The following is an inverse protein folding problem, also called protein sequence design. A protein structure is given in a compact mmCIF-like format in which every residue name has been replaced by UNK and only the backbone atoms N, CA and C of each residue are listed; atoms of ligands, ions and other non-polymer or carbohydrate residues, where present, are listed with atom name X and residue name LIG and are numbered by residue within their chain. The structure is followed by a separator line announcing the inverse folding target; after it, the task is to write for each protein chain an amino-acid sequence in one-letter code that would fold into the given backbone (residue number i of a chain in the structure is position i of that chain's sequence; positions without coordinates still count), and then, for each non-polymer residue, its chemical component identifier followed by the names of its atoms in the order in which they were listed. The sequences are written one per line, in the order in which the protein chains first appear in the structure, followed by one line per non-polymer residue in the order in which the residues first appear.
data_IF_771834155065
#
_entry.id   IF_771834155065
#
_cell.length_a   1.000
_cell.length_b   1.000
_cell.length_c   1.000
_cell.angle_alpha   90.00
_cell.angle_beta   90.00
_cell.angle_gamma   90.00
#
_symmetry.space_group_name_H-M   'P 1'
#
loop_
_entity.id
_entity.type
_entity.pdbx_description
1 polymer ?
#
# COMPACT_ATOMS: atom_id res chain seq x y z
N UNK A 1 -14.02 -29.43 -12.19
CA UNK A 1 -14.52 -28.22 -11.69
C UNK A 1 -15.52 -28.51 -11.24
N UNK A 2 -16.59 -29.54 -12.12
CA UNK A 2 -18.08 -29.74 -11.57
C UNK A 2 -18.22 -31.09 -10.79
N UNK A 3 -17.52 -31.28 -10.24
CA UNK A 3 -17.23 -32.55 -9.38
C UNK A 3 -16.97 -32.47 -7.92
N UNK A 4 -16.57 -30.64 -7.51
CA UNK A 4 -16.65 -30.33 -6.34
C UNK A 4 -18.12 -29.97 -5.27
N UNK A 5 -18.35 -30.84 -4.69
CA UNK A 5 -19.78 -31.22 -3.85
C UNK A 5 -19.84 -29.80 -2.95
N UNK A 6 -21.27 -28.73 -3.04
CA UNK A 6 -21.06 -27.95 -2.65
C UNK A 6 -21.11 -27.53 -1.39
N UNK A 7 -21.40 -28.45 -0.25
CA UNK A 7 -21.04 -28.32 1.73
C UNK A 7 -19.55 -28.54 1.67
N UNK A 8 -18.85 -28.12 0.53
CA UNK A 8 -17.27 -28.52 1.12
C UNK A 8 -16.53 -26.78 0.97
N UNK A 9 -17.57 -26.02 0.73
CA UNK A 9 -17.13 -24.69 1.19
C UNK A 9 -17.24 -23.63 2.46
N UNK A 10 -16.56 -23.33 3.40
CA UNK A 10 -16.80 -22.92 4.14
C UNK A 10 -17.01 -21.04 3.96
N UNK A 11 -17.81 -20.77 4.90
CA UNK A 11 -17.96 -19.00 4.81
C UNK A 11 -17.11 -18.48 5.43
N UNK A 12 -16.14 -17.39 4.75
CA UNK A 12 -15.45 -16.38 5.48
C UNK A 12 -15.74 -14.85 5.56
N UNK A 13 -16.22 -14.37 6.66
CA UNK A 13 -16.79 -13.40 6.84
C UNK A 13 -15.56 -12.13 6.51
N UNK A 14 -15.14 -11.69 5.67
CA UNK A 14 -14.58 -10.03 5.62
C UNK A 14 -14.39 -8.99 6.15
N UNK A 15 -13.73 -8.59 7.26
CA UNK A 15 -13.87 -7.74 7.83
C UNK A 15 -12.72 -6.62 7.05
N UNK A 16 -13.91 -6.31 6.04
CA UNK A 16 -13.05 -5.09 4.72
C UNK A 16 -13.74 -3.81 5.66
N UNK A 17 -13.42 -2.90 5.19
CA UNK A 17 -14.18 -1.04 5.11
C UNK A 17 -15.82 -1.89 4.82
N UNK A 18 -15.70 -2.45 3.76
CA UNK A 18 -17.57 -3.30 3.78
C UNK A 18 -17.15 -4.76 3.93
N UNK A 19 -18.21 -5.37 4.71
CA UNK A 19 -18.08 -6.66 5.02
C UNK A 19 -18.42 -7.47 3.85
N UNK A 20 -17.36 -7.92 3.37
CA UNK A 20 -17.40 -9.37 2.20
C UNK A 20 -17.54 -11.02 2.74
N UNK A 21 -19.12 -11.67 2.85
CA UNK A 21 -18.72 -12.97 2.84
C UNK A 21 -18.42 -13.56 1.45
N UNK A 22 -16.98 -14.38 1.91
CA UNK A 22 -16.48 -15.36 0.48
C UNK A 22 -16.61 -16.50 0.92
N UNK A 23 -16.63 -17.27 -0.21
CA UNK A 23 -16.46 -19.08 0.55
C UNK A 23 -15.48 -19.81 -0.32
N UNK A 24 -14.89 -20.24 0.62
CA UNK A 24 -13.48 -20.70 0.58
C UNK A 24 -13.52 -22.36 0.79
N UNK A 25 -12.74 -22.71 -0.43
CA UNK A 25 -12.59 -24.95 -0.12
C UNK A 25 -10.78 -24.48 -0.22
N UNK A 26 -9.90 -25.08 0.43
CA UNK A 26 -8.85 -25.48 0.71
C UNK A 26 -8.42 -27.15 -0.01
N UNK A 27 -7.47 -27.28 -1.02
CA UNK A 27 -7.07 -28.88 -0.71
C UNK A 27 -5.35 -28.78 -1.13
N UNK A 28 -5.24 -29.40 -0.80
CA UNK A 28 -3.56 -30.01 -1.34
C UNK A 28 -3.61 -31.02 -2.36
N UNK A 29 -2.71 -30.51 -3.42
CA UNK A 29 -2.47 -31.08 -5.17
C UNK A 29 -0.92 -31.12 -5.29
N UNK A 30 -0.91 -32.24 -5.88
CA UNK A 30 0.99 -31.61 -6.54
C UNK A 30 0.67 -31.18 -8.28
N UNK A 31 1.79 -30.10 -8.71
CA UNK A 31 1.71 -29.32 -9.53
C UNK A 31 2.70 -30.65 -10.92
N UNK A 32 2.60 -30.62 -11.62
CA UNK A 32 3.46 -31.76 -12.35
C UNK A 32 5.25 -31.06 -13.22
N UNK A 33 5.23 -29.27 -12.59
CA UNK A 33 5.95 -28.49 -12.90
C UNK A 33 6.86 -27.90 -11.83
N UNK A 34 6.55 -28.16 -10.74
CA UNK A 34 6.76 -28.32 -8.99
C UNK A 34 7.31 -29.26 -8.28
N UNK A 35 8.34 -29.37 -7.65
CA UNK A 35 8.75 -30.08 -7.14
C UNK A 35 7.59 -30.13 -5.37
N UNK A 36 7.25 -31.15 -4.45
CA UNK A 36 6.29 -30.72 -3.63
C UNK A 36 5.06 -30.49 -3.74
N UNK A 37 4.08 -31.35 -2.79
CA UNK A 37 2.43 -30.89 -2.57
C UNK A 37 2.12 -29.09 -2.48
N UNK A 38 1.86 -28.95 -2.84
CA UNK A 38 1.32 -27.26 -2.23
C UNK A 38 -0.50 -27.46 -2.21
N UNK A 39 -0.97 -26.70 -1.42
CA UNK A 39 -2.10 -25.91 -0.58
C UNK A 39 -2.46 -24.74 -1.72
N UNK A 40 -3.97 -25.58 -2.53
CA UNK A 40 -4.56 -24.55 -3.14
C UNK A 40 -5.66 -24.35 -1.92
N UNK A 41 -5.89 -22.79 -2.80
CA UNK A 41 -7.93 -22.30 -2.36
C UNK A 41 -8.44 -21.80 -3.68
N UNK A 42 -9.78 -22.26 -3.32
CA UNK A 42 -11.09 -21.54 -4.64
C UNK A 42 -11.57 -20.19 -3.42
N UNK A 43 -11.83 -19.33 -4.12
CA UNK A 43 -12.21 -18.56 -3.21
C UNK A 43 -13.38 -18.22 -3.95
N UNK A 44 -14.54 -17.56 -3.79
CA UNK A 44 -15.87 -17.28 -4.38
C UNK A 44 -16.57 -16.58 -3.75
N UNK A 45 -17.32 -15.60 -4.61
CA UNK A 45 -18.06 -14.71 -4.00
C UNK A 45 -19.58 -14.93 -3.78
N UNK A 46 -19.54 -15.96 -4.12
CA UNK A 46 -20.78 -17.35 -3.66
C UNK A 46 -21.04 -18.75 -3.50
N UNK A 47 -22.04 -19.20 -2.77
CA UNK A 47 -21.87 -20.49 -2.48
C UNK A 47 -21.95 -21.58 -3.49
N UNK A 48 -22.26 -20.88 -4.62
CA UNK A 48 -22.21 -21.88 -6.08
C UNK A 48 -21.66 -21.84 -7.02
N UNK A 49 -20.73 -22.43 -7.68
CA UNK A 49 -19.88 -22.69 -9.36
C UNK A 49 -21.18 -21.11 -10.31
N UNK A 50 -22.09 -21.53 -10.44
CA UNK A 50 -22.70 -21.04 -11.50
C UNK A 50 -23.98 -19.58 -11.09
N UNK A 51 -23.45 -19.08 -9.28
CA UNK A 51 -23.91 -18.75 -9.12
C UNK A 51 -22.58 -17.30 -8.49
N UNK A 52 -21.71 -17.99 -8.97
CA UNK A 52 -20.50 -17.07 -8.73
C UNK A 52 -20.17 -16.28 -10.28
N UNK A 53 -19.91 -14.58 -9.74
CA UNK A 53 -19.35 -13.72 -10.75
C UNK A 53 -17.90 -13.85 -10.80
N UNK A 54 -17.42 -14.11 -9.83
CA UNK A 54 -15.59 -14.06 -9.42
C UNK A 54 -15.13 -15.62 -8.63
N UNK A 55 -14.12 -16.11 -8.94
CA UNK A 55 -13.79 -16.97 -8.47
C UNK A 55 -12.24 -16.75 -8.67
N UNK A 56 -11.76 -16.93 -7.94
CA UNK A 56 -10.30 -16.51 -7.19
C UNK A 56 -9.33 -18.15 -7.26
N UNK A 57 -8.10 -18.39 -7.51
CA UNK A 57 -7.49 -19.78 -7.28
C UNK A 57 -6.36 -19.27 -6.37
N UNK A 58 -5.82 -19.59 -5.48
CA UNK A 58 -4.67 -18.89 -4.65
C UNK A 58 -3.92 -20.61 -4.20
N UNK A 59 -2.64 -20.06 -4.38
CA UNK A 59 -1.68 -20.88 -4.14
C UNK A 59 -0.75 -20.83 -3.00
N UNK A 60 -0.57 -21.59 -1.81
CA UNK A 60 0.60 -21.30 -1.10
C UNK A 60 1.33 -22.24 -0.70
N UNK A 61 2.75 -21.78 -0.84
CA UNK A 61 4.04 -22.74 0.26
C UNK A 61 3.62 -23.28 1.41
N UNK A 62 3.11 -22.83 2.24
CA UNK A 62 2.71 -22.91 3.73
C UNK A 62 2.23 -24.25 3.69
N UNK A 63 2.84 -24.68 5.10
CA UNK A 63 1.89 -26.07 5.71
C UNK A 63 0.82 -26.21 5.58
N UNK A 64 0.20 -27.38 4.90
CA UNK A 64 -1.50 -27.27 5.00
C UNK A 64 -2.07 -27.69 6.51
N UNK A 65 -1.60 -27.64 7.50
CA UNK A 65 -1.96 -27.74 8.95
C UNK A 65 -2.41 -26.08 9.33
N UNK A 66 -1.30 -24.95 9.10
CA UNK A 66 -1.56 -23.72 9.52
C UNK A 66 -2.50 -23.24 8.53
N UNK A 67 -2.86 -23.66 7.14
CA UNK A 67 -3.60 -23.05 6.03
C UNK A 67 -4.98 -23.09 6.51
N UNK A 68 -5.75 -21.97 7.12
CA UNK A 68 -6.95 -22.40 7.25
C UNK A 68 -7.92 -21.61 6.35
N UNK A 69 -8.97 -21.08 5.83
CA UNK A 69 -9.21 -21.00 4.86
C UNK A 69 -9.31 -19.24 5.16
N UNK A 70 -9.62 -19.13 6.50
CA UNK A 70 -9.64 -17.66 6.96
C UNK A 70 -8.32 -16.72 7.10
N UNK A 71 -7.10 -17.83 7.20
CA UNK A 71 -5.93 -17.32 7.06
C UNK A 71 -5.67 -16.76 5.66
N UNK A 72 -5.48 -17.75 4.65
CA UNK A 72 -5.50 -17.95 3.29
C UNK A 72 -6.20 -16.11 2.56
N UNK A 73 -7.15 -16.30 2.68
CA UNK A 73 -8.09 -15.22 2.42
C UNK A 73 -7.53 -13.89 3.26
N UNK A 74 -7.51 -13.83 4.19
CA UNK A 74 -7.06 -12.67 5.33
C UNK A 74 -5.80 -12.20 4.36
N UNK A 75 -4.66 -12.88 4.38
CA UNK A 75 -3.55 -13.14 3.84
C UNK A 75 -3.35 -12.17 2.61
N UNK A 76 -3.94 -12.72 1.73
CA UNK A 76 -4.08 -12.61 -0.12
C UNK A 76 -5.24 -10.76 -0.02
N UNK A 77 -5.90 -10.83 1.05
CA UNK A 77 -6.47 -9.32 0.76
C UNK A 77 -5.63 -8.56 1.00
N UNK A 78 -4.23 -8.97 1.92
CA UNK A 78 -3.17 -7.64 2.20
C UNK A 78 -2.78 -6.99 0.84
N UNK A 79 -2.96 -7.64 -0.06
CA UNK A 79 -1.91 -7.47 -1.51
C UNK A 79 -2.80 -6.36 -2.16
N UNK A 80 -3.91 -5.83 -2.15
CA UNK A 80 -4.15 -4.64 -2.56
C UNK A 80 -3.32 -3.55 -2.16
N UNK A 81 -2.73 -3.74 -1.12
CA UNK A 81 -1.87 -2.86 -0.47
C UNK A 81 -0.95 -2.14 -1.04
N UNK A 82 -0.44 -2.81 -1.70
CA UNK A 82 0.59 -2.63 -3.07
C UNK A 82 -0.15 -1.37 -4.36
N UNK A 83 -1.19 -2.06 -4.51
CA UNK A 83 -1.93 -1.14 -5.66
C UNK A 83 -2.40 0.50 -5.08
N UNK A 84 -2.75 0.52 -3.56
CA UNK A 84 -3.20 1.27 -3.04
C UNK A 84 -1.80 2.46 -2.94
N UNK A 85 -0.50 1.69 -2.61
CA UNK A 85 0.79 2.56 -2.29
C UNK A 85 0.98 3.10 -3.77
N UNK A 86 0.61 2.39 -5.12
CA UNK A 86 1.40 3.39 -6.22
C UNK A 86 0.48 4.13 -6.78
N UNK A 87 -0.93 3.76 -6.34
CA UNK A 87 -2.13 5.26 -6.35
C UNK A 87 -1.44 6.17 -5.90
N UNK A 88 -1.22 6.17 -4.51
CA UNK A 88 -1.00 7.25 -3.79
C UNK A 88 0.22 7.76 -4.40
N UNK A 89 1.41 7.17 -4.21
CA UNK A 89 2.91 7.74 -5.13
C UNK A 89 3.27 8.11 -6.19
N UNK A 90 1.76 8.16 -7.21
CA UNK A 90 1.66 8.87 -8.43
C UNK A 90 1.03 9.84 -8.45
N UNK A 91 -0.22 9.89 -7.59
CA UNK A 91 -1.11 10.61 -7.89
C UNK A 91 -0.52 11.82 -6.12
N UNK A 92 0.29 11.51 -5.30
CA UNK A 92 0.43 12.53 -4.34
C UNK A 92 2.32 12.91 -4.42
N UNK A 93 2.84 11.90 -4.66
CA UNK A 93 4.41 12.46 -4.44
C UNK A 93 4.98 12.96 -5.78
N UNK A 94 4.10 12.77 -7.26
CA UNK A 94 4.90 13.15 -8.20
C UNK A 94 5.77 11.72 -9.29
N UNK A 95 5.40 10.77 -8.57
CA UNK A 95 6.31 9.24 -8.98
C UNK A 95 6.25 9.43 -10.75
N UNK A 96 4.60 9.95 -11.27
CA UNK A 96 4.74 10.08 -12.62
C UNK A 96 5.16 11.48 -13.27
N UNK A 97 5.11 12.64 -12.48
CA UNK A 97 5.78 13.73 -12.90
C UNK A 97 7.56 13.61 -13.20
N UNK A 98 8.09 12.63 -13.37
CA UNK A 98 9.47 12.41 -13.62
C UNK A 98 9.62 13.28 -14.84
N UNK A 99 11.00 13.98 -15.07
CA UNK A 99 10.90 14.37 -16.53
C UNK A 99 12.42 14.37 -17.07
N UNK A 100 13.14 13.78 -16.64
CA UNK A 100 14.69 13.43 -16.90
C UNK A 100 14.73 11.80 -17.44
N UNK A 101 15.21 11.74 -18.60
CA UNK A 101 15.66 10.73 -19.78
C UNK A 101 16.32 10.00 -19.08
N UNK A 102 16.99 9.90 -18.29
CA UNK A 102 18.57 9.06 -18.09
C UNK A 102 17.70 7.44 -17.04
N UNK A 103 18.21 6.64 -17.31
CA UNK A 103 18.03 5.28 -16.48
C UNK A 103 18.32 6.07 -15.14
N UNK A 104 19.74 6.49 -14.45
CA UNK A 104 20.29 6.36 -13.12
C UNK A 104 19.22 7.52 -12.72
N UNK A 105 18.71 8.41 -13.17
CA UNK A 105 18.53 9.60 -13.03
C UNK A 105 16.97 8.98 -12.51
N UNK A 106 15.99 8.35 -13.29
CA UNK A 106 14.98 7.55 -12.77
C UNK A 106 14.92 6.60 -11.64
N UNK A 107 16.17 6.16 -11.93
CA UNK A 107 15.57 5.09 -10.11
C UNK A 107 15.78 5.75 -8.90
N UNK A 108 16.84 6.94 -9.01
CA UNK A 108 17.23 7.76 -8.17
C UNK A 108 15.73 8.36 -7.49
N UNK A 109 14.96 8.99 -8.83
CA UNK A 109 13.58 9.70 -8.60
C UNK A 109 13.15 8.55 -7.36
N UNK A 110 12.42 7.51 -8.23
CA UNK A 110 11.76 6.05 -7.85
C UNK A 110 12.22 5.55 -6.21
N UNK A 111 13.24 5.72 -5.66
CA UNK A 111 14.25 5.44 -4.30
C UNK A 111 13.59 6.57 -3.92
N UNK A 112 13.90 7.96 -4.01
CA UNK A 112 13.13 9.49 -3.33
C UNK A 112 11.96 9.25 -3.06
N UNK A 113 11.30 9.11 -4.14
CA UNK A 113 9.76 8.77 -4.10
C UNK A 113 9.30 8.06 -2.96
N UNK A 114 10.16 6.78 -3.08
CA UNK A 114 9.35 5.82 -2.10
C UNK A 114 9.97 5.92 -0.79
N UNK A 115 11.14 6.28 -0.55
CA UNK A 115 11.54 6.88 1.49
C UNK A 115 10.62 7.65 0.86
N UNK A 116 10.55 8.46 0.48
CA UNK A 116 9.13 9.76 1.22
C UNK A 116 7.93 8.84 1.52
N UNK A 117 7.39 8.30 0.63
CA UNK A 117 6.40 7.66 0.87
C UNK A 117 6.36 6.60 2.65
N UNK A 118 7.43 5.81 2.47
CA UNK A 118 7.59 4.82 3.80
C UNK A 118 7.95 6.19 4.94
N UNK A 119 8.64 6.69 5.25
CA UNK A 119 8.55 7.64 6.10
C UNK A 119 8.00 8.83 6.64
N UNK A 120 6.61 9.04 5.79
CA UNK A 120 5.15 9.63 6.07
C UNK A 120 4.70 8.57 6.42
N UNK A 121 4.70 7.39 6.10
CA UNK A 121 4.16 6.14 6.72
C UNK A 121 4.13 5.79 7.76
N UNK A 122 5.52 5.68 8.12
CA UNK A 122 5.79 5.36 9.27
C UNK A 122 5.66 6.26 10.78
N UNK A 123 5.50 7.40 9.82
CA UNK A 123 5.22 8.87 10.82
C UNK A 123 3.39 8.68 11.34
N UNK A 124 2.59 8.30 10.20
CA UNK A 124 1.52 8.05 10.54
C UNK A 124 1.10 6.85 11.76
N UNK A 125 1.73 5.46 11.25
CA UNK A 125 1.94 4.38 12.22
C UNK A 125 2.49 5.00 13.32
N UNK A 126 3.37 5.18 13.71
CA UNK A 126 4.04 5.81 14.92
C UNK A 126 3.50 6.84 15.83
N UNK A 127 2.25 7.61 15.09
CA UNK A 127 1.94 8.70 15.69
C UNK A 127 2.75 10.04 15.44
N UNK A 128 4.03 9.77 15.21
CA UNK A 128 5.27 10.97 15.66
C UNK A 128 4.52 12.11 14.90
N UNK A 129 3.50 12.79 13.67
CA UNK A 129 3.16 13.76 13.46
C UNK A 129 1.66 14.58 14.59
N UNK A 130 1.29 13.64 14.77
CA UNK A 130 0.35 13.74 16.15
C UNK A 130 0.99 14.39 17.17
N UNK A 131 0.00 15.42 17.93
CA UNK A 131 0.45 15.95 19.33
C UNK A 131 0.90 17.49 18.46
N UNK A 132 2.23 17.44 17.84
CA UNK A 132 2.81 18.94 17.19
C UNK A 132 1.80 19.36 15.81
N UNK A 133 1.64 18.27 14.92
CA UNK A 133 1.10 18.92 13.72
C UNK A 133 -0.01 18.67 12.88
N UNK A 134 -0.75 18.16 14.11
CA UNK A 134 -2.14 17.58 13.95
C UNK A 134 -3.17 17.40 14.91
N UNK A 135 -3.75 18.03 15.57
CA UNK A 135 -4.86 17.40 16.28
C UNK A 135 -6.23 16.88 16.29
N UNK A 136 -6.37 16.65 14.74
CA UNK A 136 -7.21 14.94 13.90
C UNK A 136 -6.17 14.19 14.05
N UNK A 137 -7.28 13.32 14.16
CA UNK A 137 -6.93 11.36 13.70
C UNK A 137 -6.37 11.37 11.93
N UNK A 138 -5.27 11.17 11.57
CA UNK A 138 -4.35 10.78 10.52
C UNK A 138 -4.75 9.54 9.88
N UNK A 139 -6.31 9.13 9.28
CA UNK A 139 -6.64 7.68 9.11
C UNK A 139 -5.90 7.56 7.67
N UNK A 140 -5.81 8.41 6.76
CA UNK A 140 -5.64 8.30 5.79
C UNK A 140 -4.31 9.15 5.42
N UNK A 141 -3.30 8.30 4.19
CA UNK A 141 -2.17 9.00 3.57
C UNK A 141 -2.13 10.50 3.40
N UNK A 142 -3.15 10.90 2.89
CA UNK A 142 -3.71 12.01 2.17
C UNK A 142 -2.91 13.35 3.32
N UNK A 143 -3.70 12.79 4.76
CA UNK A 143 -4.04 13.94 5.67
C UNK A 143 -2.37 13.52 6.86
N UNK A 144 -1.74 12.75 6.45
CA UNK A 144 -0.69 12.44 6.61
C UNK A 144 0.73 13.28 6.38
N UNK A 145 0.16 13.10 5.06
CA UNK A 145 1.25 14.17 3.96
C UNK A 145 0.97 15.72 4.22
N UNK A 146 -0.42 15.65 4.37
CA UNK A 146 -0.65 17.16 5.04
C UNK A 146 0.00 17.63 5.84
N UNK A 147 -0.24 16.84 7.02
CA UNK A 147 0.57 17.06 8.47
C UNK A 147 1.85 17.26 8.17
N UNK A 148 2.44 16.48 7.49
CA UNK A 148 4.20 16.79 7.08
C UNK A 148 4.26 17.89 6.00
N UNK A 149 3.59 18.20 5.16
CA UNK A 149 3.76 19.40 4.45
C UNK A 149 3.54 20.88 5.09
N UNK A 150 2.80 20.77 6.42
CA UNK A 150 2.32 21.74 7.38
C UNK A 150 3.56 21.75 8.86
N UNK A 151 4.06 20.93 8.62
CA UNK A 151 4.89 20.94 9.40
C UNK A 151 6.57 21.10 9.32
N UNK A 152 6.91 20.84 7.47
CA UNK A 152 7.78 21.33 6.71
C UNK A 152 7.98 22.84 6.89
N UNK A 153 6.21 23.61 6.38
CA UNK A 153 6.42 24.73 5.84
C UNK A 153 6.66 25.39 7.50
N UNK A 154 6.21 24.95 8.73
CA UNK A 154 6.52 26.22 9.56
C UNK A 154 8.05 26.15 9.58
N UNK A 155 8.56 24.77 9.56
CA UNK A 155 9.96 24.66 9.88
C UNK A 155 11.25 25.55 8.90
N UNK A 156 10.28 25.93 7.38
CA UNK A 156 11.10 26.85 6.60
C UNK A 156 11.07 28.03 6.73
N UNK A 157 9.64 28.12 7.25
CA UNK A 157 9.40 29.72 7.75
C UNK A 157 10.16 30.07 9.04
N UNK A 158 10.56 29.52 10.44
CA UNK A 158 11.41 29.67 11.12
C UNK A 158 12.84 29.81 10.47
N UNK A 159 13.05 28.49 9.69
CA UNK A 159 14.63 28.57 8.99
C UNK A 159 14.68 29.88 8.44
N UNK A 160 14.01 30.39 7.55
CA UNK A 160 13.93 31.34 6.42
C UNK A 160 14.19 32.94 7.47
N UNK A 161 13.16 33.13 8.50
CA UNK A 161 13.31 34.34 9.62
C UNK A 161 14.64 34.27 10.12
N UNK A 162 15.45 33.11 10.80
CA UNK A 162 16.88 33.25 11.31
C UNK A 162 17.49 32.82 9.91
N UNK A 163 17.51 32.72 8.82
CA UNK A 163 18.64 32.76 7.84
C UNK A 163 18.50 33.37 6.62
N UNK A 164 18.02 34.99 7.24
CA UNK A 164 17.42 35.62 5.33
C UNK A 164 18.53 36.31 4.45
N UNK A 165 19.72 36.85 5.66
CA UNK A 165 21.02 36.74 4.55
C UNK A 165 21.16 35.79 3.80
N UNK A 166 21.44 34.99 4.10
CA UNK A 166 21.70 33.00 3.49
C UNK A 166 20.83 33.22 2.67
N UNK A 167 19.46 33.42 2.56
CA UNK A 167 18.64 33.37 1.22
C UNK A 167 18.72 34.45 0.08
N UNK A 168 18.98 35.56 1.00
CA UNK A 168 18.89 36.20 -0.22
C UNK A 168 20.69 36.35 -1.05
N UNK A 169 21.37 36.08 -0.77
CA UNK A 169 22.32 36.17 -1.29
C UNK A 169 22.27 34.71 -2.08
N UNK A 170 21.97 33.64 -1.65
CA UNK A 170 21.82 32.33 -2.54
C UNK A 170 21.07 33.04 -3.54
N UNK A 171 19.90 33.62 -3.49
CA UNK A 171 19.09 34.35 -4.58
C UNK A 171 19.54 35.32 -5.61
N UNK A 172 20.37 36.15 -4.94
CA UNK A 172 20.86 36.64 -5.97
C UNK A 172 22.02 36.11 -6.51
N UNK A 173 22.76 34.97 -6.16
CA UNK A 173 23.67 34.14 -6.95
C UNK A 173 22.51 33.71 -8.19
N UNK A 174 21.67 33.39 -8.20
CA UNK A 174 20.50 32.74 -9.28
C UNK A 174 20.51 34.22 -10.17
N UNK A 175 20.83 35.49 -10.06
CA UNK A 175 20.75 36.44 -10.48
C UNK A 175 18.68 37.17 -10.04
N UNK A 176 18.36 36.79 -9.49
CA UNK A 176 17.30 37.74 -8.51
C UNK A 176 17.30 38.44 -7.70
N UNK A 177 16.87 39.61 -7.52
CA UNK A 177 17.03 40.71 -6.80
C UNK A 177 15.68 40.70 -5.72
N UNK A 178 16.03 40.64 -4.48
CA UNK A 178 14.77 40.56 -3.76
C UNK A 178 14.42 41.85 -3.39
N UNK A 179 13.69 42.48 -2.92
CA UNK A 179 13.15 43.74 -2.83
C UNK A 179 13.08 44.13 -0.94
#
# INVERSE_FOLDING_TARGET
AKSIPLESFKPVVLNLEKPKTVWVKTFTAKMLRHEGERTFAIVMNASSFEKATDIDYLITNVEAIKVTPEWIVSIYSQRNWVEVFYREAKGWLGLREYQVRGKRSLLRHFILVFCAYTFILWHKLTGGLRRRWANKPLNTFTEALEAFRTAMSFRFFDWLTQNRDVFASYKASLGFIWA
#
